data_IF_229648393478
#
_entry.id   IF_229648393478
#
_cell.length_a   1.000
_cell.length_b   1.000
_cell.length_c   1.000
_cell.angle_alpha   90.00
_cell.angle_beta   90.00
_cell.angle_gamma   90.00
#
_symmetry.space_group_name_H-M   'P 1'
#
loop_
_entity.id
_entity.type
_entity.pdbx_description
1 polymer ?
#
# COMPACT_ATOMS: atom_id res chain seq x y z
N UNK A 1 -25.89 -10.59 13.16
CA UNK A 1 -25.13 -9.56 14.56
C UNK A 1 -23.81 -10.74 15.23
N UNK A 2 -22.81 -9.35 14.97
CA UNK A 2 -21.34 -10.17 15.26
C UNK A 2 -20.97 -9.93 16.49
N UNK A 3 -20.43 -11.09 16.87
CA UNK A 3 -19.59 -10.52 18.87
C UNK A 3 -18.02 -9.64 18.45
N UNK A 4 -18.53 -8.75 19.25
CA UNK A 4 -17.38 -7.62 19.13
C UNK A 4 -15.68 -8.99 19.83
N UNK A 5 -16.41 -9.77 20.48
CA UNK A 5 -15.31 -10.77 20.90
C UNK A 5 -14.18 -10.76 20.07
N UNK A 6 -14.12 -10.63 18.94
CA UNK A 6 -13.06 -11.42 17.98
C UNK A 6 -11.85 -10.52 17.30
N UNK A 7 -12.46 -8.99 17.80
CA UNK A 7 -11.16 -7.87 17.63
C UNK A 7 -10.48 -7.64 18.61
N UNK A 8 -11.18 -7.96 19.96
CA UNK A 8 -10.70 -7.73 20.99
C UNK A 8 -9.58 -8.38 21.49
N UNK A 9 -8.97 -9.45 20.80
CA UNK A 9 -7.94 -10.03 20.89
C UNK A 9 -6.73 -9.92 19.52
N UNK A 10 -7.17 -9.19 18.94
CA UNK A 10 -5.88 -8.82 17.84
C UNK A 10 -5.59 -6.97 18.35
N UNK A 11 -6.23 -6.56 19.12
CA UNK A 11 -6.37 -4.92 18.90
C UNK A 11 -4.81 -4.90 19.53
N UNK A 12 -4.06 -4.40 18.90
CA UNK A 12 -2.61 -3.78 19.60
C UNK A 12 -2.46 -2.56 20.15
N UNK A 13 -3.14 -1.78 21.03
CA UNK A 13 -3.21 -0.98 21.78
C UNK A 13 -1.47 0.05 21.72
N UNK A 14 -1.00 0.46 20.68
CA UNK A 14 -0.33 0.62 20.52
C UNK A 14 0.02 2.89 20.92
N UNK A 15 0.70 3.48 21.29
CA UNK A 15 0.56 4.97 21.78
C UNK A 15 1.19 5.66 21.07
N UNK A 16 1.79 4.90 19.58
CA UNK A 16 2.82 5.19 18.92
C UNK A 16 3.20 4.28 18.14
N UNK A 17 3.06 4.63 16.40
CA UNK A 17 3.75 3.63 15.69
C UNK A 17 4.92 4.27 15.18
N UNK A 18 6.06 3.89 14.78
CA UNK A 18 7.44 3.87 14.36
C UNK A 18 7.11 4.09 12.57
N UNK A 19 7.07 4.85 12.12
CA UNK A 19 6.72 4.52 10.37
C UNK A 19 7.72 5.69 9.55
N UNK A 20 8.71 4.73 8.83
CA UNK A 20 10.32 5.44 8.21
C UNK A 20 10.63 6.41 9.17
N UNK A 21 11.36 6.23 10.82
CA UNK A 21 11.78 6.72 11.37
C UNK A 21 11.28 7.96 12.32
N UNK A 22 9.89 8.16 11.81
CA UNK A 22 9.16 8.99 12.91
C UNK A 22 8.33 8.07 13.49
N UNK A 23 8.19 9.03 14.92
CA UNK A 23 7.21 8.62 15.82
C UNK A 23 5.99 9.22 15.11
N UNK A 24 4.67 8.96 15.16
CA UNK A 24 3.45 9.21 14.72
C UNK A 24 2.63 8.86 16.09
N UNK A 25 2.21 9.36 16.94
CA UNK A 25 1.03 9.43 17.95
C UNK A 25 -0.20 8.64 17.33
N UNK A 26 -0.65 7.55 18.32
CA UNK A 26 -2.04 6.93 17.48
C UNK A 26 -3.29 7.42 17.57
N UNK A 27 -3.84 8.24 16.95
CA UNK A 27 -5.43 8.94 17.31
C UNK A 27 -6.21 7.96 16.98
N UNK A 28 -6.23 7.15 16.65
CA UNK A 28 -7.48 5.74 16.03
C UNK A 28 -6.73 4.75 15.25
N UNK A 29 -6.79 3.56 15.59
CA UNK A 29 -6.75 2.43 14.87
C UNK A 29 -8.07 2.16 14.14
N UNK A 30 -8.04 1.93 12.74
CA UNK A 30 -9.55 1.39 11.99
C UNK A 30 -8.96 0.21 11.98
N UNK A 31 -10.06 -1.14 12.50
CA UNK A 31 -10.26 -2.54 12.10
C UNK A 31 -11.32 -2.46 10.58
N UNK A 32 -10.27 -3.20 9.74
CA UNK A 32 -11.73 -3.93 8.95
C UNK A 32 -11.15 -5.10 8.90
N UNK A 33 -12.66 -5.65 8.21
CA UNK A 33 -12.84 -7.36 7.78
C UNK A 33 -11.35 -7.21 6.39
N UNK A 34 -10.57 -8.24 6.72
CA UNK A 34 -9.78 -8.52 5.87
C UNK A 34 -10.07 -8.61 4.18
N UNK A 35 -11.05 -9.19 4.00
CA UNK A 35 -12.00 -9.52 2.94
C UNK A 35 -12.09 -7.83 2.31
N UNK A 36 -12.57 -7.05 2.65
CA UNK A 36 -13.02 -5.83 2.80
C UNK A 36 -11.83 -4.88 2.53
N UNK A 37 -10.64 -4.97 3.18
CA UNK A 37 -9.13 -4.30 3.12
C UNK A 37 -8.42 -4.82 1.25
N UNK A 38 -8.58 -5.94 1.32
CA UNK A 38 -8.51 -7.14 0.42
C UNK A 38 -8.93 -6.46 -0.74
N UNK A 39 -10.61 -6.18 -1.01
CA UNK A 39 -11.29 -6.06 -2.21
C UNK A 39 -11.24 -4.21 -2.07
N UNK A 40 -11.11 -3.74 -1.66
CA UNK A 40 -11.67 -2.20 -1.90
C UNK A 40 -9.79 -1.20 -1.64
N UNK A 41 -9.18 -2.25 -0.75
CA UNK A 41 -7.53 -1.10 -0.66
C UNK A 41 -6.63 -1.97 -1.32
N UNK A 42 -6.17 -3.16 -0.79
CA UNK A 42 -4.66 -3.73 -1.91
C UNK A 42 -4.81 -3.83 -2.74
N UNK A 43 -6.25 -4.57 -3.22
CA UNK A 43 -6.30 -5.10 -4.92
C UNK A 43 -6.12 -3.54 -5.83
N UNK A 44 -7.17 -2.55 -5.74
CA UNK A 44 -6.79 -1.58 -6.52
C UNK A 44 -5.33 -0.95 -6.45
N UNK A 45 -4.68 -0.81 -5.22
CA UNK A 45 -3.49 -0.21 -5.26
C UNK A 45 -2.39 -0.98 -6.21
N UNK A 46 -2.60 -2.30 -5.81
CA UNK A 46 -1.83 -3.39 -6.63
C UNK A 46 -1.77 -3.09 -7.99
N UNK A 47 -3.21 -2.86 -8.64
CA UNK A 47 -3.28 -2.77 -9.83
C UNK A 47 -2.96 -1.09 -10.39
N UNK A 48 -2.59 -0.24 -9.85
CA UNK A 48 -2.68 1.00 -10.09
C UNK A 48 -0.87 0.98 -10.19
N UNK A 49 -0.31 -0.15 -8.80
CA UNK A 49 1.51 0.32 -8.89
C UNK A 49 1.94 -0.85 -10.47
N UNK A 50 1.19 -1.84 -10.54
CA UNK A 50 1.46 -2.36 -12.05
C UNK A 50 1.34 -1.51 -13.18
N UNK A 51 0.34 -0.33 -13.05
CA UNK A 51 -0.07 0.35 -14.16
C UNK A 51 1.55 1.26 -14.43
N UNK A 52 1.43 2.32 -13.11
CA UNK A 52 3.11 2.48 -13.11
C UNK A 52 4.19 2.14 -13.24
N UNK A 53 4.20 0.39 -13.40
CA UNK A 53 5.41 0.11 -13.61
C UNK A 53 5.88 -0.43 -15.02
N UNK A 54 4.49 -0.44 -16.10
CA UNK A 54 4.69 -0.61 -16.98
C UNK A 54 5.09 0.65 -18.05
N UNK A 55 4.29 1.75 -17.29
CA UNK A 55 4.89 3.31 -17.68
C UNK A 55 6.62 3.43 -17.74
N UNK A 56 7.04 3.12 -16.28
CA UNK A 56 8.08 3.52 -16.51
C UNK A 56 9.07 2.28 -16.90
N UNK A 57 8.53 0.86 -17.33
CA UNK A 57 9.85 0.38 -18.45
C UNK A 57 9.35 0.70 -19.79
N UNK A 58 8.22 1.44 -20.49
CA UNK A 58 8.04 2.35 -21.16
C UNK A 58 8.90 3.34 -21.74
N UNK A 59 9.23 3.98 -20.58
CA UNK A 59 10.02 5.21 -20.28
C UNK A 59 11.03 4.82 -20.23
N UNK A 60 11.63 4.18 -19.79
CA UNK A 60 13.03 3.34 -20.07
C UNK A 60 13.72 3.01 -21.24
N UNK A 61 12.82 1.94 -21.88
CA UNK A 61 12.47 1.36 -23.49
C UNK A 61 13.16 2.48 -24.13
N UNK A 62 12.12 3.73 -24.06
CA UNK A 62 12.03 4.84 -25.56
C UNK A 62 13.69 5.48 -24.89
N UNK A 63 13.86 5.57 -23.68
CA UNK A 63 15.03 6.66 -23.57
C UNK A 63 16.42 5.73 -24.25
N UNK A 64 16.64 4.18 -23.87
CA UNK A 64 17.69 3.49 -24.77
C UNK A 64 17.66 3.56 -25.88
N UNK A 65 16.10 3.51 -26.50
CA UNK A 65 16.32 3.62 -27.84
C UNK A 65 16.82 4.80 -28.52
N UNK A 66 16.57 5.94 -27.59
CA UNK A 66 16.87 7.59 -27.82
C UNK A 66 18.53 7.34 -28.04
N UNK A 67 18.66 6.85 -27.05
CA UNK A 67 20.46 6.41 -26.56
C UNK A 67 21.11 6.07 -28.08
N UNK A 68 20.50 5.15 -28.91
CA UNK A 68 21.37 4.15 -29.65
C UNK A 68 20.91 4.85 -30.88
N UNK A 69 20.24 5.99 -31.37
CA UNK A 69 19.86 6.52 -32.28
C UNK A 69 20.83 7.70 -32.42
N UNK A 70 21.82 8.08 -31.69
CA UNK A 70 22.59 9.39 -31.75
C UNK A 70 24.28 8.90 -31.46
N UNK A 71 24.56 7.70 -32.58
CA UNK A 71 25.70 7.35 -32.69
C UNK A 71 26.59 7.03 -33.54
#
# INVERSE_FOLDING_TARGET
MYDLGEIQRSLMVVNSIAVAGRTRRVKKIMAYRPQWLSRFYTQPIAQLTAIFQRERQQQAVRELLNTCTIS
#
